data_IF_061567729760
#
_entry.id   IF_061567729760
#
_cell.length_a   1.000
_cell.length_b   1.000
_cell.length_c   1.000
_cell.angle_alpha   90.00
_cell.angle_beta   90.00
_cell.angle_gamma   90.00
#
_symmetry.space_group_name_H-M   'P 1'
#
loop_
_entity.id
_entity.type
_entity.pdbx_description
1 polymer ?
#
# COMPACT_ATOMS: atom_id res chain seq x y z
N UNK A 1 14.38 -47.21 -8.66
CA UNK A 1 15.52 -45.70 -7.94
C UNK A 1 15.23 -44.94 -8.82
N UNK A 2 15.29 -44.98 -9.83
CA UNK A 2 15.64 -43.84 -10.92
C UNK A 2 14.21 -42.68 -10.89
N UNK A 3 13.16 -43.27 -10.48
CA UNK A 3 12.15 -42.17 -10.82
C UNK A 3 12.16 -41.10 -9.54
N UNK A 4 12.72 -41.97 -8.37
CA UNK A 4 12.63 -40.75 -6.81
C UNK A 4 13.78 -39.92 -7.17
N UNK A 5 14.72 -40.19 -7.52
CA UNK A 5 15.64 -39.22 -8.29
C UNK A 5 15.45 -38.08 -9.04
N UNK A 6 14.54 -38.45 -10.00
CA UNK A 6 14.55 -37.41 -10.72
C UNK A 6 13.30 -36.41 -10.81
N UNK A 7 12.31 -36.95 -9.74
CA UNK A 7 11.22 -36.06 -8.98
C UNK A 7 12.52 -35.64 -7.94
N UNK A 8 13.05 -35.83 -6.91
CA UNK A 8 13.83 -35.45 -6.01
C UNK A 8 14.87 -34.26 -6.51
N UNK A 9 15.30 -34.34 -7.80
CA UNK A 9 15.56 -33.21 -8.84
C UNK A 9 14.90 -32.27 -9.20
N UNK A 10 14.04 -32.77 -9.91
CA UNK A 10 13.42 -31.65 -10.31
C UNK A 10 12.48 -31.19 -9.09
N UNK A 11 11.59 -31.25 -8.62
CA UNK A 11 12.09 -30.28 -7.05
C UNK A 11 12.34 -29.37 -6.45
N UNK A 12 14.19 -30.14 -6.55
CA UNK A 12 15.35 -29.26 -6.17
C UNK A 12 15.69 -27.99 -7.14
N UNK A 13 15.54 -28.27 -8.37
CA UNK A 13 15.50 -27.20 -9.36
C UNK A 13 14.40 -26.17 -9.00
N UNK A 14 13.35 -26.57 -9.29
CA UNK A 14 11.94 -25.87 -8.82
C UNK A 14 12.45 -24.66 -7.52
N UNK A 15 12.80 -25.42 -6.16
CA UNK A 15 13.12 -24.38 -5.80
C UNK A 15 14.03 -23.24 -5.45
N UNK A 16 15.34 -23.88 -6.16
CA UNK A 16 16.45 -23.29 -6.51
C UNK A 16 16.24 -21.94 -7.66
N UNK A 17 15.33 -22.37 -8.53
CA UNK A 17 14.78 -20.96 -9.28
C UNK A 17 13.92 -20.11 -8.77
N UNK A 18 12.79 -20.94 -7.58
CA UNK A 18 12.41 -19.74 -7.02
C UNK A 18 12.93 -18.70 -6.15
N UNK A 19 13.87 -19.93 -5.52
CA UNK A 19 14.44 -18.89 -4.54
C UNK A 19 15.30 -17.67 -4.87
N UNK A 20 15.93 -18.18 -5.91
CA UNK A 20 17.06 -17.27 -7.01
C UNK A 20 16.02 -15.91 -7.49
N UNK A 21 14.97 -16.29 -8.05
CA UNK A 21 13.81 -15.36 -8.70
C UNK A 21 13.30 -13.89 -7.53
N UNK A 22 13.15 -15.09 -6.11
CA UNK A 22 12.82 -14.15 -5.18
C UNK A 22 14.11 -13.63 -4.62
N UNK A 23 15.22 -13.87 -4.87
CA UNK A 23 16.63 -13.29 -4.24
C UNK A 23 16.60 -12.10 -5.27
N UNK A 24 16.51 -12.09 -6.53
CA UNK A 24 16.61 -10.82 -7.70
C UNK A 24 15.44 -9.77 -7.17
N UNK A 25 14.10 -10.72 -6.92
CA UNK A 25 13.53 -9.46 -6.19
C UNK A 25 13.53 -8.61 -5.22
N UNK A 26 14.04 -8.97 -4.23
CA UNK A 26 14.27 -8.36 -2.93
C UNK A 26 15.61 -7.49 -3.31
N UNK A 27 16.47 -8.36 -3.95
CA UNK A 27 17.45 -7.07 -4.27
C UNK A 27 17.25 -6.04 -5.44
N UNK A 28 16.26 -6.33 -6.49
CA UNK A 28 16.07 -5.01 -7.60
C UNK A 28 15.39 -4.15 -6.46
N UNK A 29 14.55 -4.53 -5.53
CA UNK A 29 13.35 -3.58 -5.10
C UNK A 29 13.50 -2.45 -3.30
N UNK A 30 14.88 -3.28 -3.03
CA UNK A 30 15.71 -2.86 -1.76
C UNK A 30 15.02 -3.19 -0.77
N UNK A 31 14.18 -4.94 -0.12
CA UNK A 31 12.98 -4.46 0.12
C UNK A 31 13.37 -5.04 1.66
N UNK A 32 14.67 -5.44 1.73
CA UNK A 32 15.08 -5.76 3.17
C UNK A 32 15.83 -4.37 3.57
N UNK A 33 15.71 -3.00 3.16
CA UNK A 33 16.01 -1.75 3.74
C UNK A 33 15.14 -1.55 4.29
N UNK A 34 13.76 -1.32 3.14
CA UNK A 34 12.43 -0.97 3.37
C UNK A 34 12.13 -1.81 4.59
N UNK A 35 12.26 -3.12 4.58
CA UNK A 35 11.52 -3.24 5.83
C UNK A 35 12.43 -3.43 7.33
N UNK A 36 13.98 -2.86 7.27
CA UNK A 36 14.80 -2.37 8.27
C UNK A 36 14.08 -0.92 8.62
N UNK A 37 13.81 -0.14 7.95
CA UNK A 37 13.41 0.87 7.94
C UNK A 37 11.97 1.65 8.49
N UNK A 38 11.04 0.15 7.95
CA UNK A 38 9.30 -0.09 8.69
C UNK A 38 8.94 -0.48 9.73
N UNK A 39 10.44 -1.30 10.48
CA UNK A 39 10.30 -2.32 11.50
C UNK A 39 11.13 -1.20 12.60
N UNK A 40 11.60 -0.13 12.28
CA UNK A 40 12.75 0.70 12.83
C UNK A 40 12.16 2.04 13.57
N UNK A 41 10.49 2.25 12.76
CA UNK A 41 9.88 3.42 13.18
C UNK A 41 9.04 3.19 13.82
N UNK A 42 8.65 3.99 14.76
CA UNK A 42 7.84 3.71 16.22
C UNK A 42 6.72 4.35 15.75
N UNK A 43 6.63 5.18 14.89
CA UNK A 43 5.67 6.21 14.44
C UNK A 43 4.09 4.88 13.73
N UNK A 44 3.42 5.11 13.64
CA UNK A 44 1.97 4.44 13.12
C UNK A 44 2.41 3.96 11.81
N UNK A 45 1.59 3.26 11.20
CA UNK A 45 2.25 2.02 10.13
C UNK A 45 1.86 3.62 8.63
N UNK A 46 0.79 4.11 8.72
CA UNK A 46 0.29 5.05 7.64
C UNK A 46 1.63 6.59 7.81
N UNK A 47 1.90 6.31 8.77
CA UNK A 47 3.37 7.62 8.54
C UNK A 47 4.87 7.12 8.48
N UNK A 48 5.03 5.80 8.32
CA UNK A 48 6.67 5.34 8.47
C UNK A 48 7.01 5.24 7.01
N UNK A 49 5.67 5.69 5.69
CA UNK A 49 6.62 5.48 4.43
C UNK A 49 7.14 7.03 4.16
N UNK A 50 8.13 7.09 3.25
CA UNK A 50 8.72 8.37 3.28
C UNK A 50 7.69 9.62 2.44
N UNK A 51 7.77 10.31 2.60
CA UNK A 51 6.75 11.69 1.72
C UNK A 51 5.11 11.02 2.43
N UNK A 52 4.73 10.30 3.54
CA UNK A 52 3.45 10.21 3.82
C UNK A 52 2.30 10.64 4.56
N UNK A 53 3.05 11.72 5.56
CA UNK A 53 2.89 13.26 5.99
C UNK A 53 1.90 13.79 5.02
N UNK A 54 3.10 14.24 3.27
CA UNK A 54 2.19 14.80 2.63
C UNK A 54 1.06 14.56 2.03
N UNK A 55 0.71 13.27 1.73
CA UNK A 55 -0.14 12.22 1.42
C UNK A 55 -1.37 12.40 1.90
N UNK A 56 -1.33 12.23 3.56
CA UNK A 56 -2.11 11.92 4.36
C UNK A 56 -2.85 13.62 4.67
N UNK A 57 -2.01 14.80 4.47
CA UNK A 57 -2.40 16.23 4.82
C UNK A 57 -3.56 16.49 3.19
N UNK A 58 -2.80 15.92 2.19
CA UNK A 58 -3.31 16.09 0.99
C UNK A 58 -4.91 15.81 0.87
N UNK A 59 -5.30 14.55 1.33
CA UNK A 59 -6.18 13.65 1.28
C UNK A 59 -7.24 14.06 2.57
N UNK A 60 -6.86 14.38 4.08
CA UNK A 60 -7.19 15.23 4.67
C UNK A 60 -7.80 16.68 3.97
N UNK A 61 -7.34 16.98 3.63
CA UNK A 61 -7.95 18.69 3.08
C UNK A 61 -8.85 18.40 2.25
N UNK A 62 -8.84 17.71 0.96
CA UNK A 62 -9.75 16.99 0.39
C UNK A 62 -11.08 16.33 0.74
N UNK A 63 -11.15 15.47 2.13
CA UNK A 63 -12.03 15.27 2.73
C UNK A 63 -12.60 16.43 3.85
N UNK A 64 -11.99 17.71 3.94
CA UNK A 64 -12.76 18.40 5.04
C UNK A 64 -13.36 19.23 3.68
N UNK A 65 -12.68 19.52 2.91
CA UNK A 65 -13.67 20.45 2.30
C UNK A 65 -14.62 19.65 0.85
N UNK A 66 -14.62 18.11 0.60
CA UNK A 66 -16.04 17.40 0.68
C UNK A 66 -16.80 17.62 1.65
N UNK A 67 -16.27 17.08 2.95
CA UNK A 67 -17.72 17.18 4.16
C UNK A 67 -18.19 18.78 4.34
N UNK A 68 -17.43 19.71 4.39
CA UNK A 68 -18.29 21.19 4.21
C UNK A 68 -19.40 21.02 3.22
N UNK A 69 -18.54 21.13 1.74
CA UNK A 69 -19.42 21.29 0.56
C UNK A 69 -20.97 20.27 0.93
N UNK A 70 -20.57 18.87 1.66
CA UNK A 70 -21.57 17.94 1.29
C UNK A 70 -22.37 18.43 2.31
N UNK A 71 -22.12 18.85 3.57
CA UNK A 71 -23.14 19.71 4.91
C UNK A 71 -23.75 20.82 4.14
N UNK A 72 -23.29 21.77 3.62
CA UNK A 72 -23.64 23.25 3.09
C UNK A 72 -24.60 22.61 1.88
N UNK A 73 -24.49 21.64 1.18
CA UNK A 73 -25.42 21.50 0.25
C UNK A 73 -26.86 20.53 1.19
N UNK A 74 -26.94 19.89 1.81
CA UNK A 74 -27.57 19.59 2.61
C UNK A 74 -28.21 20.44 3.72
N UNK A 75 -27.93 21.44 3.93
CA UNK A 75 -28.38 22.38 4.47
C UNK A 75 -29.47 23.44 3.44
N UNK A 76 -28.86 23.71 2.73
CA UNK A 76 -29.50 24.26 1.44
C UNK A 76 -30.91 23.61 1.02
N UNK A 77 -30.48 22.27 0.83
CA UNK A 77 -32.06 21.27 0.39
C UNK A 77 -32.78 21.37 1.70
N UNK A 78 -32.54 21.53 3.08
CA UNK A 78 -33.26 21.68 3.90
C UNK A 78 -34.20 22.80 4.68
N UNK A 79 -33.42 24.19 4.21
CA UNK A 79 -33.69 25.18 4.26
C UNK A 79 -34.44 26.22 2.82
N UNK A 80 -34.67 24.88 1.82
CA UNK A 80 -35.22 25.08 1.14
C UNK A 80 -35.15 26.62 0.30
N UNK A 81 -33.73 26.77 -0.14
CA UNK A 81 -33.50 27.54 -1.26
C UNK A 81 -33.44 26.51 -2.68
N UNK A 82 -34.07 27.04 -2.86
CA UNK A 82 -34.08 26.38 -4.69
C UNK A 82 -33.16 26.97 -5.40
N UNK A 83 -32.20 25.90 -5.97
CA UNK A 83 -31.36 26.45 -7.40
C UNK A 83 -31.91 27.48 -7.81
N UNK A 84 -31.84 28.47 -8.32
CA UNK A 84 -32.62 29.25 -9.28
C UNK A 84 -32.32 28.92 -10.76
N UNK A 85 -33.44 28.04 -11.02
CA UNK A 85 -33.46 27.80 -12.60
C UNK A 85 -33.25 29.28 -13.54
#
# INVERSE_FOLDING_TARGET
MAFLDAVYKSAFSDFYEFARNLLLILERYNIIELQKQYQNDPRPLHFRAPRRALYIRVWGVGMAVGAVTATYGIFQLVAGKPASS
#
